data_IF_984036074838
#
_entry.id   IF_984036074838
#
_cell.length_a   1.000
_cell.length_b   1.000
_cell.length_c   1.000
_cell.angle_alpha   90.00
_cell.angle_beta   90.00
_cell.angle_gamma   90.00
#
_symmetry.space_group_name_H-M   'P 1'
#
loop_
_entity.id
_entity.type
_entity.pdbx_description
1 polymer ?
#
# COMPACT_ATOMS: atom_id res chain seq x y z
N UNK A 1 0.02 11.99 4.29
CA UNK A 1 1.29 12.01 5.06
C UNK A 1 2.09 12.38 3.49
N UNK A 2 2.85 14.00 4.09
CA UNK A 2 3.66 13.52 2.92
C UNK A 2 5.03 13.04 2.98
N UNK A 3 5.72 12.77 2.26
CA UNK A 3 7.53 12.81 1.83
C UNK A 3 8.07 12.41 2.93
N UNK A 4 8.01 13.42 3.55
CA UNK A 4 9.06 14.17 4.81
C UNK A 4 8.40 13.54 5.92
N UNK A 5 6.99 13.33 6.04
CA UNK A 5 6.44 12.49 7.49
C UNK A 5 6.77 11.19 7.39
N UNK A 6 6.30 10.35 6.51
CA UNK A 6 6.97 9.14 6.31
C UNK A 6 8.68 9.33 6.65
N UNK A 7 9.18 9.60 6.61
CA UNK A 7 10.36 9.73 6.37
C UNK A 7 10.73 10.29 7.69
N UNK A 8 9.96 11.31 8.12
CA UNK A 8 10.65 11.62 10.19
C UNK A 8 9.99 10.34 10.67
N UNK A 9 8.76 9.77 10.36
CA UNK A 9 8.54 8.66 11.24
C UNK A 9 9.18 7.70 11.11
N UNK A 10 9.95 7.19 9.84
CA UNK A 10 10.98 6.16 9.84
C UNK A 10 12.04 6.29 10.71
N UNK A 11 12.32 7.75 10.89
CA UNK A 11 13.77 7.79 11.43
C UNK A 11 13.32 7.84 13.03
N UNK A 12 12.29 8.52 13.30
CA UNK A 12 11.96 8.89 14.64
C UNK A 12 11.72 7.47 15.70
N UNK A 13 11.23 6.61 14.67
CA UNK A 13 10.76 5.26 15.41
C UNK A 13 12.05 4.37 15.09
N UNK A 14 13.02 4.31 14.44
CA UNK A 14 14.26 3.63 14.50
C UNK A 14 15.39 4.14 15.45
N UNK A 15 14.50 5.38 16.03
CA UNK A 15 15.54 5.56 17.21
C UNK A 15 14.79 5.96 18.79
N UNK A 16 13.86 5.88 18.71
CA UNK A 16 12.40 5.16 19.57
C UNK A 16 12.65 4.41 19.83
N UNK A 17 12.27 3.18 19.11
CA UNK A 17 12.32 1.82 19.12
C UNK A 17 13.55 0.99 19.05
N UNK A 18 13.44 0.41 20.05
CA UNK A 18 14.80 -0.68 20.57
C UNK A 18 14.54 -1.81 19.82
N UNK A 19 13.59 -2.41 19.24
CA UNK A 19 13.27 -3.52 18.42
C UNK A 19 12.31 -3.30 17.21
N UNK A 20 12.71 -3.30 16.02
CA UNK A 20 12.06 -3.47 14.84
C UNK A 20 12.59 -4.81 13.78
N UNK A 21 11.28 -5.31 13.83
CA UNK A 21 11.22 -6.53 12.96
C UNK A 21 10.84 -6.51 11.41
N UNK A 22 11.28 -6.93 10.85
CA UNK A 22 10.78 -7.05 9.37
C UNK A 22 10.38 -8.49 8.66
N UNK A 23 8.92 -8.67 8.69
CA UNK A 23 8.61 -9.84 8.01
C UNK A 23 8.22 -9.59 6.74
N UNK A 24 8.57 -10.68 5.92
CA UNK A 24 8.73 -10.85 4.99
C UNK A 24 7.42 -12.09 4.12
N UNK A 25 6.45 -11.80 3.38
CA UNK A 25 5.44 -12.64 2.88
C UNK A 25 5.42 -12.59 1.32
N UNK A 26 4.69 -13.04 0.46
CA UNK A 26 4.44 -13.46 -0.84
C UNK A 26 3.94 -12.17 -1.44
N UNK A 27 3.70 -11.30 -2.17
CA UNK A 27 3.24 -10.31 -2.73
C UNK A 27 1.77 -11.01 -3.08
N UNK A 28 0.72 -9.65 -3.52
CA UNK A 28 -0.28 -10.38 -4.19
C UNK A 28 -1.60 -9.66 -4.02
N UNK A 29 -1.95 -9.93 -2.10
CA UNK A 29 -3.15 -10.24 -2.11
C UNK A 29 -3.03 -9.00 -0.73
N UNK A 30 -3.43 -7.32 -0.75
CA UNK A 30 -3.46 -7.02 0.40
C UNK A 30 -4.76 -6.72 0.81
N UNK A 31 -5.76 -7.14 1.00
CA UNK A 31 -6.77 -7.60 2.11
C UNK A 31 -5.67 -8.59 3.06
N UNK A 32 -5.33 -9.82 2.91
CA UNK A 32 -4.87 -10.60 3.60
C UNK A 32 -3.50 -10.29 4.47
N UNK A 33 -2.78 -9.05 3.66
CA UNK A 33 -1.80 -8.36 4.26
C UNK A 33 -2.20 -7.98 5.49
N UNK A 34 -3.53 -6.81 5.23
CA UNK A 34 -3.94 -6.51 5.88
C UNK A 34 -4.79 -6.80 7.10
N UNK A 35 -5.49 -8.40 7.37
CA UNK A 35 -5.90 -8.49 8.11
C UNK A 35 -4.43 -9.44 8.40
N UNK A 36 -3.57 -9.76 8.55
CA UNK A 36 -2.41 -10.32 9.28
C UNK A 36 -1.78 -8.91 9.91
N UNK A 37 -1.47 -8.10 9.59
CA UNK A 37 -1.05 -6.54 9.82
C UNK A 37 -2.01 -6.35 11.42
N UNK A 38 -3.51 -6.49 11.18
CA UNK A 38 -4.39 -6.30 11.99
C UNK A 38 -4.45 -7.02 13.34
N UNK A 39 -4.00 -8.25 13.15
CA UNK A 39 -4.00 -9.55 13.69
C UNK A 39 -2.38 -9.47 14.97
N UNK A 40 -1.54 -9.03 14.28
CA UNK A 40 -0.26 -8.66 14.83
C UNK A 40 -0.48 -7.01 15.93
N UNK A 41 -0.76 -6.47 15.41
CA UNK A 41 -1.27 -5.40 16.12
C UNK A 41 -2.35 -5.83 17.11
N UNK A 42 -2.58 -6.62 17.48
CA UNK A 42 -3.95 -7.23 18.43
C UNK A 42 -2.80 -7.78 20.03
N UNK A 43 -1.19 -7.60 19.62
CA UNK A 43 -0.88 -8.28 20.47
C UNK A 43 -0.04 -6.80 21.37
N UNK A 44 -0.02 -7.15 22.67
CA UNK A 44 0.77 -5.93 23.37
C UNK A 44 2.33 -5.90 23.75
N UNK A 45 2.75 -7.10 23.06
CA UNK A 45 4.02 -6.94 22.56
C UNK A 45 4.46 -6.68 21.24
N UNK A 46 3.50 -5.63 20.17
CA UNK A 46 3.70 -5.50 18.66
C UNK A 46 3.25 -3.56 19.40
N UNK A 47 3.98 -2.96 19.30
CA UNK A 47 3.55 -1.45 19.41
C UNK A 47 2.58 -1.00 18.44
N UNK A 48 3.64 -1.43 17.22
CA UNK A 48 2.30 -1.18 15.99
C UNK A 48 3.54 -1.71 14.79
N UNK A 49 2.84 -1.50 13.68
CA UNK A 49 3.02 -2.81 12.19
C UNK A 49 3.05 -1.29 11.26
N UNK A 50 3.92 -1.21 10.09
CA UNK A 50 3.93 -0.76 8.76
C UNK A 50 4.17 -1.71 7.65
N UNK A 51 3.27 -1.59 6.85
CA UNK A 51 3.23 -2.23 5.48
C UNK A 51 2.18 -1.65 4.43
N UNK A 52 2.01 -1.91 3.40
CA UNK A 52 1.51 -1.56 1.96
C UNK A 52 -0.13 -1.57 2.65
N UNK A 53 -0.69 -2.58 2.97
CA UNK A 53 -1.93 -2.52 2.93
C UNK A 53 -2.43 -1.47 4.44
N UNK A 54 -1.67 -1.00 5.09
CA UNK A 54 -2.05 -0.66 6.55
C UNK A 54 -1.82 1.19 6.35
N UNK A 55 -1.18 1.50 5.14
CA UNK A 55 -0.88 3.19 4.86
C UNK A 55 -1.83 3.82 4.40
N UNK A 56 -2.32 4.74 5.25
CA UNK A 56 -3.22 5.51 5.30
C UNK A 56 -3.04 6.22 3.83
N UNK A 57 -3.80 6.73 3.19
CA UNK A 57 -3.86 7.63 2.15
C UNK A 57 -5.02 9.26 2.18
N UNK A 58 -5.55 9.12 1.18
CA UNK A 58 -6.59 10.23 1.52
C UNK A 58 -8.02 10.04 1.53
N UNK A 59 -8.67 11.16 2.21
CA UNK A 59 -9.90 10.86 2.49
C UNK A 59 -10.56 9.54 3.13
N UNK A 60 -9.69 9.23 4.18
CA UNK A 60 -10.03 8.03 4.62
C UNK A 60 -9.73 6.58 3.99
N UNK A 61 -9.25 6.71 3.05
CA UNK A 61 -8.90 5.72 2.28
C UNK A 61 -7.21 5.33 2.66
N UNK A 62 -7.32 3.84 2.48
CA UNK A 62 -5.50 3.04 2.37
C UNK A 62 -4.74 3.27 1.47
N UNK A 63 -3.56 3.23 1.29
CA UNK A 63 -3.19 3.23 -0.16
C UNK A 63 -3.45 1.78 -0.93
N UNK A 64 -3.81 0.60 -0.03
CA UNK A 64 -3.54 -0.64 -0.98
C UNK A 64 -5.46 -0.65 -0.79
N UNK A 65 -6.36 0.10 -0.53
CA UNK A 65 -7.83 -0.11 -0.63
C UNK A 65 -8.11 0.19 -2.35
N UNK A 66 -9.18 -0.85 -2.23
CA UNK A 66 -9.43 -1.19 -4.03
C UNK A 66 -10.56 -0.01 -4.33
N UNK A 67 -10.67 0.95 -5.18
CA UNK A 67 -11.78 1.59 -5.47
C UNK A 67 -12.23 1.62 -6.66
N UNK A 68 -13.20 1.69 -7.06
CA UNK A 68 -14.31 2.24 -8.67
C UNK A 68 -13.52 3.33 -9.39
N UNK A 69 -14.06 3.43 -10.54
CA UNK A 69 -13.40 4.44 -11.30
C UNK A 69 -14.16 5.92 -10.47
N UNK A 70 -15.10 5.78 -10.57
CA UNK A 70 -15.68 7.13 -9.74
C UNK A 70 -14.85 7.46 -8.78
N UNK A 71 -14.96 6.27 -7.61
CA UNK A 71 -14.34 6.88 -6.69
C UNK A 71 -12.90 7.57 -6.48
N UNK A 72 -11.85 6.77 -7.73
CA UNK A 72 -10.84 7.00 -7.83
C UNK A 72 -10.86 8.62 -8.76
N UNK A 73 -11.99 9.18 -9.33
CA UNK A 73 -12.08 10.43 -9.89
C UNK A 73 -12.49 11.10 -8.99
N UNK A 74 -13.45 11.02 -8.06
CA UNK A 74 -13.54 11.90 -7.25
C UNK A 74 -12.27 12.69 -6.45
N UNK A 75 -11.37 11.50 -5.81
CA UNK A 75 -10.35 11.30 -4.66
C UNK A 75 -9.25 12.27 -5.90
N UNK A 76 -9.11 11.84 -7.41
CA UNK A 76 -7.95 12.43 -7.31
C UNK A 76 -8.16 13.70 -8.58
N UNK A 77 -9.48 13.86 -8.60
CA UNK A 77 -9.77 15.46 -9.07
C UNK A 77 -9.75 14.61 -10.65
N UNK A 78 -10.60 14.17 -11.01
CA UNK A 78 -10.24 13.95 -12.25
C UNK A 78 -12.03 13.68 -12.67
N UNK A 79 -11.93 14.03 -14.28
CA UNK A 79 -13.20 13.52 -15.28
C UNK A 79 -13.85 12.14 -14.45
N UNK A 80 -15.05 11.75 -14.62
CA UNK A 80 -14.98 10.22 -14.51
C UNK A 80 -15.27 9.18 -15.81
N UNK A 81 -15.31 9.81 -16.74
CA UNK A 81 -15.15 9.28 -18.14
C UNK A 81 -13.75 9.02 -18.32
N UNK A 82 -12.81 10.06 -18.02
CA UNK A 82 -11.04 10.04 -17.81
C UNK A 82 -10.83 8.56 -17.38
N UNK A 83 -11.11 8.58 -15.80
CA UNK A 83 -11.06 7.42 -15.50
C UNK A 83 -11.65 6.43 -15.53
N UNK A 84 -12.65 6.05 -16.51
CA UNK A 84 -13.45 5.17 -17.16
C UNK A 84 -12.41 4.51 -18.12
N UNK A 85 -11.47 5.19 -18.69
CA UNK A 85 -10.89 5.30 -19.80
C UNK A 85 -9.60 4.06 -19.10
N UNK A 86 -8.75 5.04 -18.28
CA UNK A 86 -7.77 5.03 -17.67
C UNK A 86 -8.07 3.48 -17.08
N UNK A 87 -9.39 2.84 -16.35
CA UNK A 87 -9.59 1.47 -16.05
C UNK A 87 -9.81 0.72 -16.69
N UNK A 88 -10.24 0.68 -17.58
CA UNK A 88 -10.43 0.10 -19.09
C UNK A 88 -8.87 -0.50 -19.98
N UNK A 89 -7.77 0.60 -19.32
CA UNK A 89 -6.83 0.45 -19.87
C UNK A 89 -5.96 -0.53 -19.30
N UNK A 90 -6.02 0.02 -17.88
CA UNK A 90 -5.39 -1.03 -16.76
C UNK A 90 -5.60 -2.19 -16.85
N UNK A 91 -6.76 -2.54 -16.73
CA UNK A 91 -7.57 -3.57 -17.20
C UNK A 91 -6.93 -4.60 -18.45
N UNK A 92 -6.80 -4.24 -19.48
CA UNK A 92 -6.40 -4.52 -20.62
C UNK A 92 -4.83 -4.82 -20.17
N UNK A 93 -3.86 -3.90 -19.52
CA UNK A 93 -2.39 -4.42 -19.60
C UNK A 93 -2.04 -5.26 -18.31
N UNK A 94 -2.91 -5.40 -17.53
CA UNK A 94 -3.23 -6.65 -16.61
C UNK A 94 -4.11 -7.67 -16.57
N UNK A 95 -4.66 -8.07 -17.47
CA UNK A 95 -5.10 -9.17 -18.05
C UNK A 95 -6.36 -9.60 -17.19
N UNK A 96 -6.53 -8.91 -16.91
CA UNK A 96 -8.22 -8.44 -15.61
C UNK A 96 -9.55 -8.49 -16.98
N UNK A 97 -9.47 -8.23 -18.31
CA UNK A 97 -10.39 -8.04 -19.24
C UNK A 97 -12.01 -8.58 -18.73
N UNK A 98 -11.61 -10.50 -18.45
CA UNK A 98 -12.59 -10.81 -18.17
C UNK A 98 -13.65 -10.00 -16.46
N UNK A 99 -12.81 -9.23 -16.02
CA UNK A 99 -13.56 -8.65 -14.39
C UNK A 99 -14.59 -7.86 -15.30
N UNK A 100 -13.95 -7.61 -16.38
CA UNK A 100 -14.54 -5.94 -17.33
C UNK A 100 -15.97 -6.04 -18.05
N UNK A 101 -16.10 -7.98 -18.19
CA UNK A 101 -17.52 -8.61 -19.31
C UNK A 101 -18.57 -7.82 -18.24
N UNK A 102 -18.74 -7.59 -17.24
CA UNK A 102 -20.10 -6.97 -16.27
C UNK A 102 -20.34 -5.53 -16.34
N UNK A 103 -19.38 -4.77 -15.71
CA UNK A 103 -19.64 -3.37 -15.81
C UNK A 103 -18.29 -2.96 -15.17
N UNK A 104 -17.43 -1.94 -15.85
CA UNK A 104 -16.54 -1.17 -15.81
C UNK A 104 -16.96 -0.55 -14.49
N UNK A 105 -18.11 0.04 -14.36
CA UNK A 105 -18.38 0.78 -12.86
C UNK A 105 -18.16 0.57 -11.19
N UNK A 106 -18.19 -1.16 -11.64
CA UNK A 106 -17.94 -2.11 -10.31
C UNK A 106 -16.46 -2.55 -10.14
N UNK A 107 -15.82 -2.40 -11.29
CA UNK A 107 -14.54 -2.69 -11.33
C UNK A 107 -13.37 -1.99 -10.43
N UNK A 108 -12.90 -2.66 -9.51
CA UNK A 108 -12.30 -2.19 -8.34
C UNK A 108 -10.66 -2.48 -8.62
N UNK A 109 -9.58 -1.30 -8.17
CA UNK A 109 -8.40 -1.24 -8.20
C UNK A 109 -7.93 -0.69 -7.42
N UNK A 110 -6.58 -1.29 -6.40
CA UNK A 110 -5.83 -1.01 -5.55
C UNK A 110 -5.39 0.84 -5.86
N UNK A 111 -6.07 1.68 -4.89
CA UNK A 111 -4.99 3.14 -4.94
C UNK A 111 -3.89 3.69 -5.47
N UNK A 112 -3.12 2.76 -4.82
CA UNK A 112 -1.67 2.96 -5.31
C UNK A 112 -1.26 2.47 -6.48
N UNK A 113 -1.87 1.17 -6.72
CA UNK A 113 -1.65 0.83 -8.30
C UNK A 113 -1.93 1.49 -9.33
N UNK A 114 -3.55 2.05 -9.43
CA UNK A 114 -4.29 2.89 -10.36
C UNK A 114 -3.44 4.31 -10.59
N UNK A 115 -3.25 4.77 -9.19
CA UNK A 115 -2.35 5.94 -9.51
C UNK A 115 -0.81 6.10 -10.07
N UNK A 116 -0.24 5.10 -9.70
CA UNK A 116 0.76 5.03 -10.04
C UNK A 116 0.77 4.53 -11.84
N UNK A 117 -0.17 3.78 -12.14
CA UNK A 117 -0.51 3.83 -13.56
C UNK A 117 -0.91 5.24 -14.21
N UNK A 118 -2.03 6.20 -13.32
CA UNK A 118 -1.92 7.36 -14.36
C UNK A 118 -0.82 8.07 -14.42
N UNK A 119 -0.05 7.83 -13.49
CA UNK A 119 1.18 9.10 -13.25
C UNK A 119 1.85 8.22 -14.89
N UNK A 120 2.05 7.03 -15.01
CA UNK A 120 2.92 6.86 -16.02
C UNK A 120 2.10 6.97 -17.46
N UNK A 121 0.83 7.16 -17.51
CA UNK A 121 -0.21 7.78 -18.40
C UNK A 121 0.39 9.23 -18.96
N UNK A 122 0.18 9.62 -17.70
CA UNK A 122 0.46 11.28 -17.74
C UNK A 122 2.05 11.19 -18.48
N UNK A 123 3.14 10.71 -18.24
CA UNK A 123 4.41 10.78 -18.13
C UNK A 123 4.77 10.29 -19.82
N UNK A 124 3.85 9.41 -20.29
CA UNK A 124 3.80 9.34 -21.48
C UNK A 124 3.13 10.18 -22.65
N UNK A 125 1.93 10.99 -22.07
CA UNK A 125 1.14 12.03 -22.89
C UNK A 125 0.22 11.10 -23.66
N UNK A 126 -0.41 9.92 -22.46
CA UNK A 126 -1.05 9.41 -22.93
C UNK A 126 -2.92 10.29 -22.53
N UNK A 127 -2.16 10.67 -21.17
CA UNK A 127 -3.31 11.11 -20.41
C UNK A 127 -3.05 13.30 -20.07
N UNK A 128 -3.61 13.66 -20.43
CA UNK A 128 -3.31 15.41 -20.12
C UNK A 128 -3.76 15.57 -19.30
N UNK A 129 -3.14 16.22 -17.61
CA UNK A 129 -3.86 17.13 -17.02
C UNK A 129 -3.38 18.99 -16.86
N UNK A 130 -3.67 19.52 -16.17
CA UNK A 130 -2.95 21.14 -16.17
C UNK A 130 -2.17 20.73 -14.91
N UNK A 131 -1.55 21.85 -15.22
CA UNK A 131 0.06 22.16 -14.34
C UNK A 131 -0.09 21.84 -13.18
N UNK A 132 -1.54 22.56 -12.36
CA UNK A 132 -1.56 22.15 -11.16
C UNK A 132 -1.89 20.29 -10.67
N UNK A 133 -2.68 20.50 -11.24
CA UNK A 133 -2.82 18.77 -11.33
C UNK A 133 -1.59 18.02 -11.54
N UNK A 134 -0.88 18.34 -12.76
CA UNK A 134 0.72 17.56 -12.27
C UNK A 134 1.05 17.51 -11.46
N UNK A 135 1.72 19.01 -10.83
CA UNK A 135 2.63 19.19 -9.66
C UNK A 135 1.86 18.09 -8.69
N UNK A 136 0.47 18.10 -8.01
CA UNK A 136 -0.21 17.38 -6.94
C UNK A 136 0.47 15.91 -7.25
N UNK A 137 -0.23 15.51 -8.52
CA UNK A 137 0.32 14.79 -8.94
C UNK A 137 1.93 13.76 -8.78
N UNK A 138 2.37 14.44 -9.35
CA UNK A 138 4.06 14.38 -8.54
C UNK A 138 4.44 14.29 -7.64
N UNK A 139 3.68 15.24 -6.93
CA UNK A 139 4.45 15.09 -5.18
C UNK A 139 4.02 14.06 -4.75
N UNK A 140 2.83 13.10 -4.94
CA UNK A 140 2.33 12.44 -4.53
C UNK A 140 2.57 10.83 -4.62
N UNK A 141 3.08 10.49 -6.76
CA UNK A 141 4.07 9.75 -7.17
C UNK A 141 5.29 9.57 -6.47
N UNK A 142 5.85 10.33 -6.06
CA UNK A 142 7.25 10.20 -5.39
C UNK A 142 7.21 9.53 -3.36
N UNK A 143 5.64 9.86 -3.02
CA UNK A 143 5.51 9.14 -1.73
C UNK A 143 5.48 7.64 -2.13
N UNK A 144 4.01 7.49 -3.29
CA UNK A 144 4.00 5.86 -3.10
C UNK A 144 5.02 5.42 -3.85
N UNK A 145 5.49 5.92 -4.81
CA UNK A 145 6.76 5.41 -5.11
C UNK A 145 7.93 5.03 -3.89
N UNK A 146 8.03 5.74 -3.12
CA UNK A 146 8.93 5.54 -1.99
C UNK A 146 8.55 4.52 -0.93
N UNK A 147 7.09 4.69 -0.98
CA UNK A 147 6.66 3.37 0.16
C UNK A 147 6.23 1.59 -0.55
N UNK A 148 6.26 2.10 -1.73
CA UNK A 148 6.46 0.90 -2.64
C UNK A 148 8.01 0.16 -2.71
N UNK A 149 8.73 0.65 -2.44
CA UNK A 149 9.83 0.20 -3.07
C UNK A 149 10.67 -0.15 -1.57
N UNK A 150 10.09 0.40 -0.29
CA UNK A 150 10.21 0.09 0.91
C UNK A 150 9.72 -0.74 1.30
N UNK A 151 8.40 -1.44 1.07
CA UNK A 151 7.61 -2.10 1.76
C UNK A 151 7.15 -3.71 0.20
N UNK A 152 7.56 -3.36 -0.43
CA UNK A 152 7.20 -4.18 -1.58
C UNK A 152 9.02 -4.66 -2.25
N UNK A 153 8.78 -5.67 -2.88
CA UNK A 153 10.06 -5.86 -3.42
C UNK A 153 9.26 -6.56 -4.85
N UNK A 154 9.99 -7.65 -5.92
CA UNK A 154 9.40 -7.78 -7.03
C UNK A 154 8.35 -9.49 -6.42
N UNK A 155 8.54 -10.11 -5.67
CA UNK A 155 8.11 -10.94 -5.26
C UNK A 155 7.26 -11.12 -3.86
N UNK A 156 7.49 -10.07 -3.24
CA UNK A 156 7.59 -10.34 -1.71
C UNK A 156 6.78 -8.70 -1.35
N UNK A 157 5.95 -8.96 -0.16
CA UNK A 157 6.07 -7.72 1.17
C UNK A 157 6.47 -7.78 2.38
N UNK A 158 6.61 -6.55 2.62
CA UNK A 158 8.19 -6.32 3.77
C UNK A 158 7.12 -5.94 4.53
N UNK A 159 6.77 -6.30 5.49
CA UNK A 159 6.16 -5.97 7.12
C UNK A 159 7.08 -5.57 8.00
N UNK A 160 7.22 -3.94 8.43
CA UNK A 160 7.84 -3.43 9.81
C UNK A 160 6.80 -3.86 11.28
N UNK A 161 7.52 -4.52 12.15
CA UNK A 161 6.90 -4.77 13.32
C UNK A 161 7.60 -4.14 13.91
N UNK A 162 7.35 -3.02 14.82
CA UNK A 162 7.85 -2.65 16.30
C UNK A 162 6.93 -3.00 17.25
N UNK A 163 8.27 -3.71 18.11
CA UNK A 163 8.04 -4.22 18.96
C UNK A 163 8.39 -3.82 20.32
N UNK A 164 7.48 -3.65 21.46
CA UNK A 164 7.75 -3.44 23.00
C UNK A 164 8.93 -4.34 23.90
N UNK A 165 9.13 -5.58 23.21
CA UNK A 165 10.42 -6.13 24.07
C UNK A 165 11.81 -5.80 23.68
N UNK A 166 12.66 -6.18 24.32
CA UNK A 166 13.99 -5.96 23.91
C UNK A 166 14.45 -6.43 23.01
N UNK A 167 16.01 -5.77 22.29
CA UNK A 167 16.46 -6.58 21.12
C UNK A 167 16.97 -8.24 21.27
N UNK A 168 17.22 -8.54 22.52
CA UNK A 168 17.33 -10.03 22.69
C UNK A 168 16.41 -11.23 24.28
N UNK A 169 17.18 -11.91 24.34
CA UNK A 169 16.15 -12.49 25.29
C UNK A 169 15.07 -13.38 24.67
N UNK A 170 14.71 -14.38 25.70
CA UNK A 170 14.27 -15.81 25.71
C UNK A 170 12.57 -15.75 25.05
N UNK A 171 12.17 -14.09 25.74
CA UNK A 171 10.81 -13.50 25.75
C UNK A 171 11.09 -13.05 24.00
N UNK A 172 11.59 -12.32 23.77
CA UNK A 172 11.44 -11.73 22.19
C UNK A 172 11.77 -12.97 21.67
N UNK A 173 12.36 -14.08 21.41
CA UNK A 173 12.50 -15.09 20.48
C UNK A 173 11.51 -15.93 20.18
N UNK A 174 10.68 -16.03 21.76
CA UNK A 174 9.54 -17.16 21.93
C UNK A 174 8.52 -16.25 21.14
N UNK A 175 7.99 -14.99 21.38
CA UNK A 175 7.68 -13.90 20.11
C UNK A 175 7.23 -13.91 18.87
N UNK A 176 8.92 -14.29 18.51
CA UNK A 176 9.33 -13.86 17.03
C UNK A 176 8.91 -15.31 16.29
N UNK A 177 8.97 -16.19 17.21
CA UNK A 177 8.39 -17.57 16.59
C UNK A 177 7.04 -17.36 16.64
N UNK A 178 6.24 -16.87 17.68
CA UNK A 178 4.83 -17.09 17.05
C UNK A 178 4.11 -15.92 16.45
N UNK A 179 5.12 -14.62 15.77
CA UNK A 179 4.74 -14.00 14.52
C UNK A 179 4.79 -14.95 13.38
N UNK A 180 6.43 -15.65 13.52
CA UNK A 180 6.32 -16.53 12.14
C UNK A 180 5.45 -17.73 12.31
N UNK A 181 4.77 -18.30 13.18
CA UNK A 181 3.47 -19.21 13.45
C UNK A 181 2.01 -18.32 12.82
N UNK A 182 2.21 -17.36 13.48
CA UNK A 182 0.99 -16.56 12.98
C UNK A 182 1.05 -16.17 11.20
N UNK A 183 2.09 -16.14 10.68
CA UNK A 183 2.47 -15.21 9.23
C UNK A 183 2.12 -16.89 8.46
N UNK A 184 2.27 -18.45 8.97
CA UNK A 184 1.84 -19.31 7.99
C UNK A 184 1.06 -19.28 8.31
N UNK A 185 -0.27 -19.24 9.17
CA UNK A 185 -1.42 -19.64 9.05
C UNK A 185 -2.25 -18.56 8.04
N UNK A 186 -1.96 -17.89 7.61
CA UNK A 186 -2.09 -16.90 6.16
C UNK A 186 -1.57 -17.45 4.80
N UNK A 187 0.05 -17.77 5.05
CA UNK A 187 0.84 -17.83 4.07
C UNK A 187 1.46 -19.33 4.27
N UNK A 188 0.42 -20.08 4.18
CA UNK A 188 0.95 -21.91 4.55
C UNK A 188 1.96 -22.42 3.50
#
# INVERSE_FOLDING_TARGET
LNETQIAENMIEDNFSSSNMMALVVPKGDYEKEAQLLKELESYDEVDYTMGLANIDALDGYKLADKLTPRQFAELAGLDYEAAQVVYAAYAAENESYGELVGNIATYKVPLIDMFLYVCDKVDSGVVTLSDEQTDLLHDAEVQMTSAKNQLQGETYSRMLLYLTLPVSGDETYHFTDKILEIARSYYP
#
